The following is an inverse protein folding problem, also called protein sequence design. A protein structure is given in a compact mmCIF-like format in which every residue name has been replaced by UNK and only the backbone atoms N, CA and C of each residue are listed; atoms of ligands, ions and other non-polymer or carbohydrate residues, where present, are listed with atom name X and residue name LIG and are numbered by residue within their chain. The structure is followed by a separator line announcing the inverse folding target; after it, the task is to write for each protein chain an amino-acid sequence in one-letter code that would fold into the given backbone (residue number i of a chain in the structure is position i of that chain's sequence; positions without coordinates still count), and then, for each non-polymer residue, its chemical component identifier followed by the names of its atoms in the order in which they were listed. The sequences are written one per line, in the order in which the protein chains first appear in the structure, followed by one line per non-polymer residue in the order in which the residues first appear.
data_IF_134987632853
#
_entry.id   IF_134987632853
#
_cell.length_a   1.000
_cell.length_b   1.000
_cell.length_c   1.000
_cell.angle_alpha   90.00
_cell.angle_beta   90.00
_cell.angle_gamma   90.00
#
_symmetry.space_group_name_H-M   'P 1'
#
loop_
_entity.id
_entity.type
_entity.pdbx_description
1 polymer ?
#
# COMPACT_ATOMS: atom_id res chain seq x y z
N UNK A 1 12.57 17.12 -9.28
CA UNK A 1 13.66 16.78 -8.15
C UNK A 1 13.53 15.10 -8.10
N UNK A 2 14.63 14.69 -7.81
CA UNK A 2 14.76 13.37 -7.99
C UNK A 2 14.59 12.88 -6.39
N UNK A 3 13.46 11.78 -6.00
CA UNK A 3 13.13 11.42 -4.46
C UNK A 3 14.08 10.07 -4.25
N UNK A 4 14.86 9.89 -3.48
CA UNK A 4 15.04 8.42 -2.66
C UNK A 4 14.87 8.09 -1.63
N UNK A 5 14.43 6.91 -1.83
CA UNK A 5 13.91 6.17 -0.59
C UNK A 5 15.15 5.68 0.87
N UNK A 6 15.10 6.60 1.68
CA UNK A 6 16.22 6.24 2.88
C UNK A 6 15.71 6.11 4.26
N UNK A 7 15.41 4.44 4.31
CA UNK A 7 14.34 4.51 5.54
C UNK A 7 15.28 4.66 7.42
N UNK A 8 16.80 4.78 6.77
CA UNK A 8 17.46 4.96 8.22
C UNK A 8 18.34 6.19 8.01
N UNK A 9 17.80 7.30 7.17
CA UNK A 9 18.51 8.27 6.91
C UNK A 9 18.74 9.31 8.20
N UNK A 10 17.96 9.28 8.83
CA UNK A 10 18.36 9.76 10.35
C UNK A 10 19.62 9.54 11.06
N UNK A 11 19.79 7.86 10.92
CA UNK A 11 20.96 7.40 11.19
C UNK A 11 22.36 7.08 11.07
N UNK A 12 22.03 6.50 9.53
CA UNK A 12 23.14 6.27 8.74
C UNK A 12 23.88 7.37 7.96
N UNK A 13 23.05 8.72 7.41
CA UNK A 13 23.27 9.84 6.42
C UNK A 13 24.12 9.47 5.10
N UNK A 14 23.53 7.97 4.85
CA UNK A 14 23.57 6.95 3.65
C UNK A 14 22.78 6.93 3.13
N UNK A 15 22.41 6.58 1.13
CA UNK A 15 21.72 6.00 0.82
C UNK A 15 21.95 4.32 0.56
N UNK A 16 20.91 3.91 0.55
CA UNK A 16 20.64 1.91 0.60
C UNK A 16 21.76 1.98 -0.81
N UNK A 17 22.25 0.95 -0.73
CA UNK A 17 23.20 0.64 -2.03
C UNK A 17 22.34 0.73 -3.43
N UNK A 18 20.94 0.52 -3.34
CA UNK A 18 20.36 0.09 -4.10
C UNK A 18 19.63 1.99 -4.89
N UNK A 19 19.45 2.60 -3.89
CA UNK A 19 19.24 3.88 -4.53
C UNK A 19 21.02 4.88 -4.41
N UNK A 20 21.72 4.78 -3.81
CA UNK A 20 22.85 4.84 -4.01
C UNK A 20 23.55 4.57 -6.10
N UNK A 21 23.44 3.47 -6.12
CA UNK A 21 23.75 2.64 -7.35
C UNK A 21 22.71 4.02 -8.82
N UNK A 22 21.48 4.15 -8.83
CA UNK A 22 20.56 4.55 -9.32
C UNK A 22 20.93 6.26 -9.32
N UNK A 23 20.87 6.81 -8.36
CA UNK A 23 22.11 7.94 -7.96
C UNK A 23 23.16 8.71 -8.50
N UNK A 24 23.75 7.74 -8.44
CA UNK A 24 25.49 7.93 -9.02
C UNK A 24 25.67 7.51 -10.27
N UNK A 25 25.37 6.07 -10.56
CA UNK A 25 25.46 5.34 -12.17
C UNK A 25 24.42 5.76 -13.08
N UNK A 26 22.89 6.28 -12.72
CA UNK A 26 22.22 6.06 -13.68
C UNK A 26 21.76 7.36 -14.05
N UNK A 27 21.41 8.52 -12.69
CA UNK A 27 21.30 9.76 -12.56
C UNK A 27 22.26 10.64 -12.98
N UNK A 28 24.00 10.36 -12.38
CA UNK A 28 25.00 10.71 -12.35
C UNK A 28 25.22 11.99 -11.88
N UNK A 29 24.21 12.20 -10.39
CA UNK A 29 24.68 13.08 -9.31
C UNK A 29 26.01 12.87 -8.88
N UNK A 30 26.41 13.80 -8.65
CA UNK A 30 28.14 13.87 -7.52
C UNK A 30 27.82 14.39 -6.33
N UNK A 31 28.91 14.83 -6.13
CA UNK A 31 29.31 15.65 -4.85
C UNK A 31 28.99 16.91 -5.26
N UNK A 32 28.58 17.63 -3.84
CA UNK A 32 27.53 18.85 -4.08
C UNK A 32 26.57 19.07 -4.06
N UNK A 33 26.08 18.22 -5.05
CA UNK A 33 24.53 18.29 -5.61
C UNK A 33 23.11 17.71 -4.65
N UNK A 34 22.28 18.56 -4.61
CA UNK A 34 21.01 18.48 -4.21
C UNK A 34 20.25 17.55 -4.21
N UNK A 35 19.69 16.49 -3.70
CA UNK A 35 18.89 15.30 -3.53
C UNK A 35 17.45 15.62 -2.67
N UNK A 36 16.54 15.03 -2.84
CA UNK A 36 15.66 14.72 -1.91
C UNK A 36 15.64 13.47 -1.78
N UNK A 37 15.17 13.09 -0.39
CA UNK A 37 15.01 12.18 0.46
C UNK A 37 13.94 11.96 1.06
N UNK A 38 13.58 10.67 1.38
CA UNK A 38 12.24 9.96 2.17
C UNK A 38 12.89 9.10 3.18
N UNK A 39 11.99 8.93 4.08
CA UNK A 39 12.38 8.19 5.09
C UNK A 39 10.84 7.11 4.81
N UNK A 40 10.37 7.27 4.30
CA UNK A 40 8.86 6.47 3.98
C UNK A 40 8.07 6.91 5.42
N UNK A 41 7.97 7.10 6.51
CA UNK A 41 7.90 7.34 7.89
C UNK A 41 7.21 8.31 8.38
N UNK A 42 6.94 9.43 6.88
CA UNK A 42 6.42 11.05 6.91
C UNK A 42 7.28 12.17 6.77
N UNK A 43 8.64 12.01 6.94
CA UNK A 43 9.61 12.88 6.25
C UNK A 43 10.37 13.10 5.09
N UNK A 44 10.19 14.10 4.45
CA UNK A 44 11.27 14.79 3.33
C UNK A 44 12.53 15.36 3.87
N UNK A 45 13.58 14.95 3.54
CA UNK A 45 14.98 15.25 3.97
C UNK A 45 15.63 16.40 2.50
N UNK A 46 15.92 17.36 2.02
CA UNK A 46 16.71 18.11 1.39
C UNK A 46 18.04 17.35 1.81
N UNK A 47 19.28 17.16 0.97
CA UNK A 47 20.25 16.94 1.77
C UNK A 47 21.05 17.34 0.58
N UNK A 48 22.48 17.26 0.64
CA UNK A 48 24.09 17.66 -0.83
C UNK A 48 24.15 16.22 -0.61
N UNK A 49 25.08 15.86 -1.47
CA UNK A 49 26.17 14.67 -1.88
C UNK A 49 27.21 15.24 -1.44
N UNK A 50 27.38 14.42 0.00
CA UNK A 50 29.14 15.47 0.42
C UNK A 50 30.15 14.21 0.25
N UNK A 51 29.80 13.08 -0.12
CA UNK A 51 30.94 11.93 -0.29
C UNK A 51 30.19 11.05 -1.57
N UNK A 52 30.88 10.49 -2.37
CA UNK A 52 30.54 9.67 -3.10
C UNK A 52 32.05 8.62 -3.92
N UNK A 53 31.05 7.02 -3.78
CA UNK A 53 31.95 6.29 -4.33
C UNK A 53 31.48 5.30 -5.37
N UNK A 54 32.06 4.35 -5.90
CA UNK A 54 31.15 3.60 -7.12
C UNK A 54 29.84 3.16 -6.09
N UNK A 55 29.75 2.54 -4.58
CA UNK A 55 28.72 2.17 -4.35
C UNK A 55 27.99 2.43 -3.30
N UNK A 56 29.04 3.67 -2.10
CA UNK A 56 28.00 4.66 -1.59
C UNK A 56 27.94 5.76 -2.02
N UNK A 57 26.59 6.80 -1.31
CA UNK A 57 26.85 7.60 -1.53
C UNK A 57 26.24 8.25 -0.08
N UNK A 58 27.48 8.94 0.43
CA UNK A 58 26.94 9.86 1.61
C UNK A 58 26.20 11.13 1.70
N UNK A 59 25.69 11.69 2.48
CA UNK A 59 24.93 12.75 2.16
C UNK A 59 24.79 13.94 3.34
N UNK A 60 24.78 14.70 3.57
CA UNK A 60 24.41 16.01 4.78
C UNK A 60 23.17 16.18 4.58
N UNK A 61 22.18 16.28 5.80
CA UNK A 61 21.16 16.60 5.36
C UNK A 61 21.32 18.11 5.94
N UNK A 62 20.31 18.79 5.12
CA UNK A 62 20.38 20.18 5.11
C UNK A 62 18.48 20.98 5.63
N UNK A 63 17.86 20.01 5.30
CA UNK A 63 16.71 20.51 5.63
C UNK A 63 15.51 19.35 6.25
N UNK A 64 14.64 19.06 7.09
CA UNK A 64 14.00 17.89 7.38
C UNK A 64 12.85 18.62 7.88
N UNK A 65 11.41 17.99 6.79
CA UNK A 65 10.32 18.72 6.68
C UNK A 65 9.33 17.37 6.60
N UNK A 66 8.48 17.55 7.99
CA UNK A 66 7.52 16.58 7.70
C UNK A 66 6.26 16.74 6.69
N UNK A 67 5.34 15.95 6.36
CA UNK A 67 4.77 15.53 5.80
C UNK A 67 3.50 15.52 6.77
N UNK A 68 2.54 16.28 6.31
CA UNK A 68 1.07 15.86 6.68
C UNK A 68 0.31 14.77 6.36
N UNK A 69 -0.45 13.74 6.87
CA UNK A 69 -1.43 12.67 5.88
C UNK A 69 -2.59 13.43 5.39
N UNK A 70 -2.52 12.59 3.99
CA UNK A 70 -3.34 13.24 3.14
C UNK A 70 -4.77 12.97 3.48
N UNK A 71 -4.66 12.00 4.42
CA UNK A 71 -6.25 11.49 4.83
C UNK A 71 -6.34 11.16 6.16
N UNK A 72 -7.17 11.21 6.74
CA UNK A 72 -7.08 10.24 8.35
C UNK A 72 -7.89 9.22 8.48
N UNK A 73 -7.23 8.25 9.90
CA UNK A 73 -7.56 7.14 10.00
C UNK A 73 -6.75 6.38 8.98
N UNK A 74 -7.24 5.30 9.12
CA UNK A 74 -5.94 4.04 9.16
C UNK A 74 -6.51 3.07 7.52
N UNK A 75 -6.27 3.37 6.29
CA UNK A 75 -6.77 2.54 5.60
C UNK A 75 -6.28 1.14 5.15
N UNK A 76 -6.79 -0.18 5.44
CA UNK A 76 -6.47 -1.12 4.93
C UNK A 76 -7.05 -2.01 3.97
N UNK A 77 -6.31 -2.24 2.83
CA UNK A 77 -6.56 -3.29 2.15
C UNK A 77 -6.06 -4.43 2.06
N UNK A 78 -7.39 -5.51 2.59
CA UNK A 78 -6.45 -6.98 2.56
C UNK A 78 -7.55 -7.74 1.25
N UNK A 79 -6.73 -8.36 0.13
CA UNK A 79 -7.40 -9.33 -0.44
C UNK A 79 -6.44 -10.28 -1.14
N UNK A 80 -7.15 -11.66 -1.37
CA UNK A 80 -6.80 -12.39 -2.52
C UNK A 80 -5.82 -12.31 -3.04
N UNK A 81 -4.67 -12.40 -3.58
CA UNK A 81 -3.43 -12.25 -5.04
C UNK A 81 -3.98 -12.80 -5.93
N UNK A 82 -4.41 -12.24 -7.30
CA UNK A 82 -4.89 -13.35 -8.66
C UNK A 82 -3.43 -13.92 -9.04
N UNK A 83 -3.78 -14.81 -10.00
CA UNK A 83 -2.72 -15.90 -10.67
C UNK A 83 -1.82 -15.10 -11.26
N UNK A 84 -1.92 -13.84 -11.91
CA UNK A 84 -1.21 -12.81 -12.98
C UNK A 84 -0.91 -11.80 -11.65
N UNK A 85 1.01 -12.03 -11.15
CA UNK A 85 1.63 -11.21 -10.80
C UNK A 85 1.60 -9.86 -11.51
N UNK A 86 1.94 -9.58 -12.43
CA UNK A 86 1.53 -8.23 -13.22
C UNK A 86 0.54 -7.56 -12.89
N UNK A 87 -0.60 -8.27 -12.93
CA UNK A 87 -2.13 -7.15 -11.74
C UNK A 87 -1.27 -6.55 -10.91
N UNK A 88 -0.55 -8.06 -9.50
CA UNK A 88 -0.76 -7.47 -8.90
C UNK A 88 0.35 -6.26 -8.38
N UNK A 89 1.51 -6.39 -8.97
CA UNK A 89 2.25 -5.34 -9.22
C UNK A 89 1.28 -4.03 -9.31
N UNK A 90 0.81 -3.89 -10.67
CA UNK A 90 0.08 -2.85 -11.42
C UNK A 90 -0.64 -1.94 -10.09
N UNK A 91 -1.62 -2.94 -9.20
CA UNK A 91 -2.38 -2.81 -8.21
C UNK A 91 -1.79 -2.24 -7.34
N UNK A 92 -0.85 -2.92 -6.28
CA UNK A 92 0.49 -2.25 -6.01
C UNK A 92 1.09 -0.67 -5.94
N UNK A 93 1.03 -0.25 -7.38
CA UNK A 93 1.75 1.00 -7.51
C UNK A 93 0.85 2.12 -7.58
N UNK A 94 -0.89 1.51 -8.33
CA UNK A 94 -2.29 2.71 -8.33
C UNK A 94 -2.38 2.78 -7.35
N UNK A 95 -2.45 1.62 -6.46
CA UNK A 95 -3.09 1.61 -5.07
C UNK A 95 -2.16 2.82 -3.86
N UNK A 96 -1.22 2.67 -4.11
CA UNK A 96 -0.05 3.35 -3.44
C UNK A 96 -0.38 4.88 -4.23
N UNK A 97 -0.33 5.39 -5.15
CA UNK A 97 -0.56 6.37 -6.00
C UNK A 97 -1.80 7.28 -5.77
N UNK A 98 -3.35 6.69 -5.10
CA UNK A 98 -3.83 6.78 -4.52
C UNK A 98 -3.93 7.62 -3.40
N UNK A 99 -3.45 6.33 -2.06
CA UNK A 99 -3.24 6.32 -0.90
C UNK A 99 -4.06 5.88 -0.03
N UNK A 100 -3.17 4.50 0.82
CA UNK A 100 -3.58 3.82 1.37
C UNK A 100 -2.66 3.65 2.46
N UNK A 101 -2.71 2.62 4.16
CA UNK A 101 -1.70 2.52 4.92
C UNK A 101 -1.41 1.30 5.00
N UNK A 102 -2.09 0.23 4.80
CA UNK A 102 -1.43 -0.87 4.56
C UNK A 102 -2.34 -2.39 3.72
N UNK A 103 -1.88 -3.46 3.48
CA UNK A 103 -1.52 -3.72 2.20
C UNK A 103 -1.59 -5.53 2.72
N UNK A 104 -2.49 -6.20 3.13
CA UNK A 104 -2.01 -7.48 3.52
C UNK A 104 -3.07 -8.49 2.15
N UNK A 105 -1.68 -9.78 1.89
CA UNK A 105 -2.27 -10.45 0.66
C UNK A 105 -3.08 -11.85 1.63
N UNK A 106 -3.99 -12.16 1.04
CA UNK A 106 -5.28 -13.50 1.91
C UNK A 106 -5.28 -14.65 0.93
N UNK A 107 -4.84 -15.75 1.81
CA UNK A 107 -4.94 -17.21 1.15
C UNK A 107 -6.36 -17.62 1.43
N UNK A 108 -7.60 -17.77 0.44
CA UNK A 108 -8.62 -17.55 0.56
C UNK A 108 -9.03 -19.15 0.40
N UNK A 109 -10.38 -19.33 0.42
CA UNK A 109 -10.25 -21.18 0.07
C UNK A 109 -10.10 -21.48 -1.30
N UNK A 110 -10.40 -20.14 -2.07
CA UNK A 110 -10.70 -20.30 -3.78
C UNK A 110 -9.48 -19.59 -4.53
N UNK A 111 -8.48 -19.25 -3.93
CA UNK A 111 -7.44 -18.21 -4.55
C UNK A 111 -6.52 -19.48 -5.02
N UNK A 112 -6.03 -19.35 -6.41
CA UNK A 112 -5.27 -20.09 -7.26
C UNK A 112 -3.91 -19.71 -6.61
N UNK A 113 -3.64 -18.48 -6.25
CA UNK A 113 -1.88 -17.84 -6.09
C UNK A 113 -1.83 -18.35 -4.48
N UNK A 114 -0.91 -19.53 -3.86
CA UNK A 114 -1.11 -19.63 -2.67
C UNK A 114 0.40 -18.94 -2.14
N UNK A 115 1.18 -18.32 -2.90
CA UNK A 115 2.43 -17.75 -2.15
C UNK A 115 2.58 -16.31 -2.97
N UNK A 116 3.03 -15.43 -2.40
CA UNK A 116 3.54 -13.86 -2.89
C UNK A 116 4.94 -14.02 -2.72
N UNK A 117 5.55 -13.02 -3.41
CA UNK A 117 6.65 -13.04 -3.03
C UNK A 117 7.12 -11.03 -2.57
N UNK A 118 6.55 -10.82 -1.44
CA UNK A 118 6.52 -9.57 -0.49
C UNK A 118 7.32 -8.44 -1.40
N UNK A 119 8.17 -8.71 -1.13
CA UNK A 119 9.34 -8.16 -1.14
C UNK A 119 9.75 -7.48 -2.63
N UNK A 120 8.69 -8.05 -3.75
CA UNK A 120 8.82 -7.53 -5.12
C UNK A 120 7.86 -6.54 -4.98
N UNK A 121 6.87 -6.56 -4.37
CA UNK A 121 5.21 -5.68 -3.98
C UNK A 121 6.20 -4.39 -3.19
N UNK A 122 7.02 -4.43 -2.42
CA UNK A 122 7.63 -3.78 -2.06
C UNK A 122 8.50 -2.55 -2.55
N UNK A 123 9.29 -3.23 -3.54
CA UNK A 123 10.01 -2.47 -4.61
C UNK A 123 9.25 -1.64 -5.33
N UNK A 124 8.05 -1.99 -5.39
CA UNK A 124 7.02 -1.59 -6.35
C UNK A 124 6.21 -0.45 -5.69
N UNK A 125 5.40 -0.88 -4.32
CA UNK A 125 4.99 0.18 -3.26
C UNK A 125 6.58 1.38 -2.83
N UNK A 126 7.54 1.37 -3.13
CA UNK A 126 8.73 1.98 -2.58
C UNK A 126 8.93 3.34 -4.15
N UNK A 127 8.98 2.64 -5.07
CA UNK A 127 9.17 3.36 -6.36
C UNK A 127 7.93 4.49 -6.75
N UNK A 128 6.19 3.92 -6.17
CA UNK A 128 5.39 4.22 -6.91
C UNK A 128 5.28 6.05 -5.24
N UNK A 129 5.42 5.25 -4.26
CA UNK A 129 5.66 6.13 -3.24
C UNK A 129 6.93 7.55 -3.42
N UNK A 130 8.23 7.22 -4.18
CA UNK A 130 9.07 8.25 -4.72
C UNK A 130 8.29 9.03 -5.79
N UNK A 131 7.68 8.27 -6.85
CA UNK A 131 6.99 9.14 -7.90
C UNK A 131 5.65 9.62 -7.80
N UNK A 132 5.20 9.31 -6.24
CA UNK A 132 3.51 10.07 -6.11
C UNK A 132 4.15 11.38 -5.07
N UNK A 133 5.13 11.44 -4.63
CA UNK A 133 6.11 12.34 -3.57
C UNK A 133 5.01 12.03 -2.08
N UNK A 134 4.99 11.00 -1.95
CA UNK A 134 4.36 10.49 -0.19
C UNK A 134 5.19 10.41 0.74
N UNK A 135 5.44 11.10 1.62
CA UNK A 135 6.82 11.05 2.52
C UNK A 135 6.41 9.50 3.65
N UNK A 136 5.51 8.82 3.39
CA UNK A 136 4.72 7.69 4.51
C UNK A 136 4.49 6.44 3.36
N UNK A 137 5.19 5.51 3.51
CA UNK A 137 5.14 4.34 2.69
C UNK A 137 4.40 3.14 3.34
N UNK A 138 2.96 2.49 2.57
CA UNK A 138 2.02 1.49 3.06
C UNK A 138 3.03 0.33 3.82
N UNK A 139 2.41 -0.19 4.78
CA UNK A 139 3.18 -1.51 4.99
C UNK A 139 2.37 -2.38 4.23
N UNK A 140 3.33 -3.46 3.71
CA UNK A 140 3.26 -4.48 2.91
C UNK A 140 3.16 -5.81 3.61
N UNK A 141 2.20 -6.71 4.01
CA UNK A 141 2.31 -7.67 5.22
C UNK A 141 2.19 -8.89 4.49
N UNK A 142 2.67 -9.93 4.94
CA UNK A 142 3.28 -11.31 4.37
C UNK A 142 1.95 -11.74 4.01
N UNK A 143 1.67 -12.94 3.09
CA UNK A 143 0.16 -13.64 2.89
C UNK A 143 0.00 -14.47 4.30
N UNK A 144 -1.49 -14.32 4.37
CA UNK A 144 -1.49 -14.67 5.63
C UNK A 144 -3.20 -15.65 5.12
N UNK A 145 -3.46 -16.93 5.49
CA UNK A 145 -4.62 -17.56 5.89
C UNK A 145 -5.75 -16.60 6.29
N UNK A 146 -6.82 -16.54 5.50
CA UNK A 146 -8.30 -15.99 6.05
C UNK A 146 -8.85 -16.26 7.27
N UNK A 147 -8.81 -17.63 8.10
CA UNK A 147 -9.17 -17.75 9.29
C UNK A 147 -8.09 -16.56 10.29
N UNK A 148 -7.13 -16.92 10.08
CA UNK A 148 -5.92 -16.33 10.67
C UNK A 148 -5.94 -15.03 10.41
N UNK A 149 -6.40 -14.66 9.98
CA UNK A 149 -6.31 -13.50 9.35
C UNK A 149 -8.03 -12.67 10.27
N UNK A 150 -9.07 -13.63 10.30
CA UNK A 150 -10.05 -12.81 10.92
C UNK A 150 -9.90 -12.82 12.32
N UNK A 151 -8.92 -13.70 12.71
CA UNK A 151 -8.33 -13.79 14.22
C UNK A 151 -7.84 -12.39 14.84
N UNK A 152 -7.46 -11.91 13.57
CA UNK A 152 -6.92 -10.33 14.30
C UNK A 152 -8.21 -9.18 14.59
N UNK A 153 -8.20 -8.30 15.58
CA UNK A 153 -8.50 -7.22 15.97
C UNK A 153 -8.46 -6.00 14.86
N UNK A 154 -9.74 -5.70 15.10
CA UNK A 154 -9.57 -4.53 13.88
C UNK A 154 -10.48 -3.19 14.21
N UNK A 155 -10.14 -1.81 14.48
CA UNK A 155 -10.47 -0.99 14.79
C UNK A 155 -11.43 -0.46 13.95
N UNK A 156 -12.34 0.77 14.32
CA UNK A 156 -13.03 1.10 12.86
C UNK A 156 -13.86 0.19 12.10
N UNK A 157 -14.20 0.22 10.88
CA UNK A 157 -15.20 -0.23 10.06
C UNK A 157 -15.00 -1.24 9.23
N UNK A 158 -15.13 -2.19 8.96
CA UNK A 158 -15.22 -3.27 8.39
C UNK A 158 -16.06 -4.01 7.37
N UNK A 159 -15.42 -4.25 6.13
CA UNK A 159 -16.10 -4.67 4.41
C UNK A 159 -15.52 -5.55 4.24
N UNK A 160 -16.53 -6.49 3.77
CA UNK A 160 -16.17 -7.82 2.66
C UNK A 160 -17.26 -7.65 1.22
N UNK A 161 -16.39 -7.44 0.32
CA UNK A 161 -17.19 -6.80 -1.03
C UNK A 161 -16.96 -8.88 -1.32
N UNK A 162 -18.27 -8.95 -1.95
CA UNK A 162 -18.56 -10.09 -2.44
C UNK A 162 -19.06 -9.85 -3.65
N UNK A 163 -19.08 -11.14 -4.40
CA UNK A 163 -20.92 -11.04 -5.75
C UNK A 163 -21.66 -12.08 -5.66
N UNK A 164 -22.12 -12.31 -4.46
CA UNK A 164 -23.03 -13.17 -4.16
C UNK A 164 -24.36 -12.46 -4.21
N UNK A 165 -25.61 -12.90 -4.85
CA UNK A 165 -26.60 -12.21 -5.11
C UNK A 165 -27.66 -12.32 -3.87
N UNK A 166 -27.09 -10.83 -3.30
CA UNK A 166 -27.35 -10.33 -1.57
C UNK A 166 -27.80 -9.07 -1.90
N UNK A 167 -28.45 -8.43 -1.28
CA UNK A 167 -28.61 -7.33 -1.00
C UNK A 167 -27.95 -6.35 0.00
N UNK A 168 -26.91 -5.76 -0.42
CA UNK A 168 -25.84 -5.33 -0.22
C UNK A 168 -26.04 -3.63 -0.41
N UNK A 169 -25.12 -2.92 0.54
CA UNK A 169 -25.60 -1.09 0.52
C UNK A 169 -23.91 -1.30 -0.33
N UNK A 170 -24.03 0.33 -1.22
CA UNK A 170 -22.87 0.61 -1.80
C UNK A 170 -21.59 0.53 -0.89
N UNK A 171 -20.57 0.64 -0.81
CA UNK A 171 -19.14 0.31 -0.16
C UNK A 171 -19.14 2.36 0.09
N UNK A 172 -19.80 3.00 -1.16
CA UNK A 172 -19.43 4.80 -0.90
C UNK A 172 -20.32 5.12 -0.16
N UNK A 173 -21.65 4.56 0.58
CA UNK A 173 -23.04 4.36 0.96
C UNK A 173 -22.67 4.96 2.84
N UNK A 174 -21.70 3.64 2.82
CA UNK A 174 -21.85 3.13 4.60
C UNK A 174 -20.13 3.43 4.89
N UNK A 175 -19.14 3.65 4.11
CA UNK A 175 -17.81 4.57 4.71
C UNK A 175 -18.20 5.91 5.83
N UNK A 176 -17.36 5.68 6.26
CA UNK A 176 -17.58 6.85 7.69
C UNK A 176 -16.03 7.58 7.70
N UNK A 177 -16.54 8.91 7.60
CA UNK A 177 -15.01 9.76 7.41
C UNK A 177 -14.22 9.97 8.92
N UNK A 178 -13.07 9.96 8.49
CA UNK A 178 -11.88 9.93 9.72
C UNK A 178 -12.13 9.00 10.90
N UNK A 179 -12.69 7.57 10.40
CA UNK A 179 -12.29 5.85 11.12
C UNK A 179 -11.71 5.12 10.67
N UNK A 180 -10.70 4.75 11.25
CA UNK A 180 -9.97 3.57 10.26
C UNK A 180 -11.19 2.44 9.33
N UNK A 181 -10.32 2.25 8.49
CA UNK A 181 -11.38 1.35 7.40
C UNK A 181 -10.30 0.06 6.76
N UNK A 182 -11.33 -1.02 7.16
CA UNK A 182 -10.32 -2.28 6.37
C UNK A 182 -11.48 -2.95 5.34
N UNK A 183 -11.24 -3.14 4.13
CA UNK A 183 -11.46 -4.03 2.78
C UNK A 183 -11.08 -5.24 2.66
N UNK A 184 -12.39 -6.01 2.90
CA UNK A 184 -11.47 -7.52 2.04
C UNK A 184 -11.99 -7.38 0.57
N UNK A 185 -11.03 -8.08 -0.20
CA UNK A 185 -11.33 -8.35 -1.72
C UNK A 185 -11.25 -9.78 -2.30
N UNK A 186 -11.82 -10.68 -2.52
CA UNK A 186 -11.59 -12.25 -2.90
C UNK A 186 -10.89 -12.28 -3.79
N UNK A 187 -10.38 -13.86 -4.09
CA UNK A 187 -9.96 -13.93 -5.54
C UNK A 187 -10.67 -14.19 -6.65
N UNK A 188 -10.09 -14.58 -7.89
CA UNK A 188 -11.24 -14.92 -9.28
C UNK A 188 -12.54 -15.43 -8.69
N UNK A 189 -12.35 -16.44 -8.20
CA UNK A 189 -13.12 -17.90 -7.81
C UNK A 189 -14.15 -16.66 -6.67
N UNK A 190 -14.30 -15.34 -6.12
CA UNK A 190 -14.86 -15.30 -5.13
C UNK A 190 -14.47 -15.76 -3.71
N UNK A 191 -15.00 -15.58 -2.73
CA UNK A 191 -14.81 -15.88 -1.23
C UNK A 191 -16.24 -17.22 -1.25
N UNK A 192 -15.58 -18.01 -0.43
CA UNK A 192 -16.10 -19.25 -0.42
C UNK A 192 -17.53 -18.83 0.73
N UNK A 193 -18.68 -19.50 0.94
CA UNK A 193 -20.00 -19.07 1.62
C UNK A 193 -19.28 -19.05 3.00
N UNK A 194 -18.95 -20.05 3.80
CA UNK A 194 -17.83 -20.08 5.00
C UNK A 194 -17.09 -18.81 5.04
N UNK A 195 -16.20 -18.36 4.37
CA UNK A 195 -15.88 -16.99 4.96
C UNK A 195 -16.19 -15.75 4.99
N UNK A 196 -17.78 -15.85 3.78
CA UNK A 196 -18.39 -14.65 3.65
C UNK A 196 -19.14 -14.60 5.09
N UNK A 197 -19.43 -15.88 6.03
CA UNK A 197 -20.12 -16.12 6.98
C UNK A 197 -19.06 -15.92 8.28
N UNK A 198 -18.08 -16.04 8.25
CA UNK A 198 -16.71 -15.82 9.16
C UNK A 198 -16.65 -14.66 9.45
N UNK A 199 -15.84 -14.24 8.15
CA UNK A 199 -16.60 -12.60 8.11
C UNK A 199 -17.47 -11.49 8.86
N UNK A 200 -19.00 -12.10 8.56
CA UNK A 200 -19.93 -11.52 8.96
C UNK A 200 -19.90 -11.77 10.43
N UNK A 201 -19.55 -12.81 10.89
CA UNK A 201 -19.68 -13.28 12.41
C UNK A 201 -18.83 -12.13 13.38
N UNK A 202 -16.91 -11.64 12.25
CA UNK A 202 -16.41 -10.98 13.11
C UNK A 202 -16.63 -9.61 13.13
N UNK A 203 -17.87 -9.20 12.34
CA UNK A 203 -18.34 -7.75 12.07
C UNK A 203 -18.27 -7.22 11.32
N UNK A 204 -17.47 -8.18 9.78
CA UNK A 204 -17.56 -7.20 8.21
C UNK A 204 -18.85 -7.08 7.64
N UNK A 205 -19.45 -5.96 7.65
CA UNK A 205 -20.60 -5.91 6.61
C UNK A 205 -20.05 -5.97 5.16
N UNK A 206 -21.10 -6.82 4.49
CA UNK A 206 -20.88 -7.15 3.08
C UNK A 206 -21.71 -5.97 2.36
N UNK A 207 -20.52 -5.30 1.17
CA UNK A 207 -20.86 -4.24 0.59
C UNK A 207 -20.64 -4.72 -1.24
N UNK A 208 -21.26 -3.40 -2.21
CA UNK A 208 -21.11 -3.44 -3.66
C UNK A 208 -20.05 -2.74 -3.81
N UNK A 209 -19.06 -3.04 -4.61
CA UNK A 209 -18.62 -1.93 -5.36
C UNK A 209 -19.36 -0.91 -6.60
N UNK A 210 -20.80 -1.45 -6.83
CA UNK A 210 -21.36 -1.58 -8.44
C UNK A 210 -22.05 -2.43 -8.87
N UNK A 211 -22.61 -2.42 -10.28
CA UNK A 211 -23.56 -3.08 -10.28
C UNK A 211 -22.35 -3.97 -11.66
N UNK A 212 -21.85 -3.60 -12.10
CA UNK A 212 -20.94 -4.17 -12.87
C UNK A 212 -19.76 -5.24 -12.11
N UNK A 213 -19.48 -6.27 -13.01
CA UNK A 213 -18.53 -7.50 -12.35
C UNK A 213 -17.26 -6.66 -12.59
N UNK A 214 -16.49 -6.59 -11.78
CA UNK A 214 -14.91 -6.26 -11.81
C UNK A 214 -13.69 -7.27 -11.35
N UNK A 215 -12.77 -6.84 -12.21
CA UNK A 215 -11.73 -7.90 -11.29
C UNK A 215 -11.20 -8.03 -10.45
N UNK A 216 -10.37 -8.75 -9.86
CA UNK A 216 -10.22 -8.73 -8.38
C UNK A 216 -9.16 -7.27 -8.37
N UNK A 217 -8.28 -7.20 -9.07
CA UNK A 217 -7.04 -5.74 -9.24
C UNK A 217 -8.21 -4.57 -9.09
N UNK A 218 -9.07 -4.88 -10.24
CA UNK A 218 -10.24 -3.54 -9.98
C UNK A 218 -10.93 -3.42 -8.97
N UNK A 219 -11.45 -4.31 -8.15
CA UNK A 219 -12.37 -4.07 -7.12
C UNK A 219 -11.41 -3.50 -6.30
N UNK A 220 -10.39 -4.26 -5.67
CA UNK A 220 -9.11 -3.54 -5.23
C UNK A 220 -8.86 -2.40 -4.91
N UNK A 221 -8.62 -1.63 -6.23
CA UNK A 221 -8.42 0.09 -6.49
C UNK A 221 -9.63 0.83 -6.51
N UNK A 222 -10.81 -0.06 -6.66
CA UNK A 222 -12.41 0.92 -6.61
C UNK A 222 -12.28 1.17 -5.06
N UNK A 223 -12.04 -0.24 -4.38
CA UNK A 223 -11.89 0.27 -2.62
C UNK A 223 -11.17 0.67 -2.23
N UNK A 224 -9.71 1.06 -2.69
CA UNK A 224 -8.61 2.01 -2.17
C UNK A 224 -9.06 3.49 -2.67
N UNK A 225 -9.84 3.54 -3.60
CA UNK A 225 -10.11 4.81 -4.14
C UNK A 225 -11.32 5.81 -3.35
N UNK A 226 -12.31 4.29 -3.02
CA UNK A 226 -13.49 4.95 -2.72
C UNK A 226 -12.69 5.18 -0.93
N UNK A 227 -12.23 4.43 -0.19
CA UNK A 227 -11.70 5.03 1.24
C UNK A 227 -10.97 6.21 1.10
N UNK A 228 -9.95 6.44 0.38
CA UNK A 228 -8.94 7.73 0.25
C UNK A 228 -9.72 8.89 0.25
N UNK A 229 -10.80 8.54 -0.90
CA UNK A 229 -11.59 9.76 -1.26
C UNK A 229 -12.47 10.20 0.05
N UNK A 230 -13.22 9.50 0.91
CA UNK A 230 -14.11 9.57 1.69
C UNK A 230 -13.13 10.57 2.75
N UNK A 231 -11.74 9.91 3.12
CA UNK A 231 -11.06 10.38 4.06
C UNK A 231 -10.01 11.33 3.76
N UNK A 232 -9.84 11.87 2.51
CA UNK A 232 -9.05 12.81 2.03
C UNK A 232 -9.51 14.59 2.44
N UNK A 233 -10.87 14.65 2.62
CA UNK A 233 -11.72 15.94 2.64
C UNK A 233 -11.52 16.26 4.43
#
# INVERSE_FOLDING_TARGET
MHVFYTPDIAQTLELPEEEAGHCLRVLRLGVGEEIMLTDGKGCFYRAVISAATQKRCVVKVVEKTEQEPFWKGHLHLALAPTKNMDRMEWLAEKATEIGFDELTFLNCRFSERKVIKTERVEKIVVSAVKQSLKARKPVVNEMTDFRRFMEREFTGQKFIAHCYEVEKPLLRDVLRKDEDAVVLIGPEGDFSPEEVALAAEKGFQAVSLGKSRLRTETAALVAVHLMNLTHAE
#
